data_IF_775057476445
#
_entry.id   IF_775057476445
#
_cell.length_a   1.000
_cell.length_b   1.000
_cell.length_c   1.000
_cell.angle_alpha   90.00
_cell.angle_beta   90.00
_cell.angle_gamma   90.00
#
_symmetry.space_group_name_H-M   'P 1'
#
loop_
_entity.id
_entity.type
_entity.pdbx_description
1 polymer ?
2 polymer ?
#
# COMPACT_ATOMS: atom_id res chain seq x y z
N UNK A 5 -16.77 1.15 -8.80
CA UNK A 5 -16.44 2.42 -8.11
C UNK A 5 -14.92 2.61 -7.98
N UNK A 6 -14.20 1.69 -7.32
CA UNK A 6 -12.74 1.82 -7.30
C UNK A 6 -12.01 0.65 -7.92
N UNK A 7 -11.08 0.96 -8.80
CA UNK A 7 -10.33 -0.06 -9.49
C UNK A 7 -8.99 0.54 -9.96
N UNK A 8 -8.23 -0.25 -10.72
CA UNK A 8 -6.93 0.17 -11.21
C UNK A 8 -6.88 1.43 -12.02
N UNK A 9 -8.01 2.05 -12.37
CA UNK A 9 -8.00 3.20 -13.30
C UNK A 9 -8.18 4.55 -12.61
N UNK A 10 -8.63 4.52 -11.36
CA UNK A 10 -8.73 5.74 -10.52
C UNK A 10 -8.02 5.61 -9.16
N UNK A 11 -7.25 4.53 -8.99
CA UNK A 11 -6.55 4.23 -7.75
C UNK A 11 -5.19 4.91 -7.77
N UNK A 12 -5.03 5.86 -6.85
CA UNK A 12 -3.75 6.55 -6.71
C UNK A 12 -2.75 5.63 -6.08
N UNK A 13 -3.16 4.95 -5.01
CA UNK A 13 -2.25 4.17 -4.17
C UNK A 13 -3.11 3.06 -3.62
N UNK A 14 -2.49 1.92 -3.37
CA UNK A 14 -3.19 0.73 -2.92
C UNK A 14 -2.13 -0.14 -2.29
N UNK A 15 -2.22 -0.32 -0.98
CA UNK A 15 -1.37 -1.25 -0.28
C UNK A 15 -2.17 -2.31 0.48
N UNK A 16 -2.12 -3.57 0.07
CA UNK A 16 -2.77 -4.62 0.81
C UNK A 16 -2.06 -4.97 2.12
N UNK A 17 -2.86 -5.16 3.15
CA UNK A 17 -2.46 -5.98 4.29
C UNK A 17 -2.02 -5.24 5.54
N UNK A 18 -2.61 -4.06 5.75
CA UNK A 18 -2.16 -3.16 6.78
C UNK A 18 -2.86 -3.61 8.03
N UNK A 19 -2.27 -3.38 9.20
CA UNK A 19 -2.89 -3.77 10.45
C UNK A 19 -3.46 -2.57 11.15
N UNK A 20 -4.70 -2.24 10.81
CA UNK A 20 -5.42 -1.10 11.42
C UNK A 20 -5.73 -1.37 12.88
N UNK A 21 -5.24 -0.51 13.79
CA UNK A 21 -5.57 -0.63 15.22
C UNK A 21 -6.50 0.45 15.72
N UNK A 22 -6.50 1.59 15.06
CA UNK A 22 -7.51 2.59 15.31
C UNK A 22 -7.93 3.12 13.95
N UNK A 23 -9.15 3.57 13.84
CA UNK A 23 -10.22 3.59 14.82
C UNK A 23 -10.95 2.24 14.84
N UNK A 24 -10.26 1.19 14.44
CA UNK A 24 -10.74 -0.16 14.63
C UNK A 24 -9.59 -1.15 14.46
N UNK A 25 -9.71 -2.30 15.10
CA UNK A 25 -8.74 -3.38 14.96
C UNK A 25 -9.13 -4.32 13.82
N UNK A 26 -8.38 -4.31 12.71
CA UNK A 26 -8.62 -5.28 11.61
C UNK A 26 -7.55 -5.17 10.56
N UNK A 27 -7.20 -6.30 9.94
CA UNK A 27 -6.30 -6.31 8.76
C UNK A 27 -7.07 -5.81 7.55
N UNK A 28 -6.60 -4.70 6.98
CA UNK A 28 -7.30 -4.06 5.89
C UNK A 28 -6.37 -3.63 4.77
N UNK A 29 -6.98 -3.13 3.70
CA UNK A 29 -6.25 -2.54 2.59
C UNK A 29 -6.37 -1.07 2.63
N UNK A 30 -5.31 -0.36 2.29
CA UNK A 30 -5.33 1.11 2.35
C UNK A 30 -5.37 1.63 0.94
N UNK A 31 -6.27 2.54 0.66
CA UNK A 31 -6.46 3.00 -0.72
C UNK A 31 -6.74 4.49 -0.84
N UNK A 32 -5.94 5.13 -1.69
CA UNK A 32 -6.24 6.50 -2.14
C UNK A 32 -6.78 6.44 -3.57
N UNK A 33 -7.88 7.10 -3.82
CA UNK A 33 -8.40 7.08 -5.18
C UNK A 33 -9.25 8.26 -5.46
N UNK A 34 -9.42 8.59 -6.73
CA UNK A 34 -10.34 9.68 -7.14
C UNK A 34 -11.72 9.12 -7.46
N UNK A 35 -12.71 9.59 -6.71
CA UNK A 35 -14.12 9.26 -6.94
C UNK A 35 -14.50 9.41 -8.43
N UNK A 36 -15.24 8.44 -8.96
CA UNK A 36 -15.73 8.56 -10.34
C UNK A 36 -16.95 9.45 -10.43
N UNK A 37 -17.71 9.57 -9.35
CA UNK A 37 -18.73 10.63 -9.29
C UNK A 37 -18.15 12.01 -9.65
N UNK A 38 -17.27 12.57 -8.83
CA UNK A 38 -16.87 13.99 -9.01
C UNK A 38 -15.37 14.29 -9.11
N UNK A 39 -14.55 13.32 -9.56
CA UNK A 39 -13.07 13.51 -9.63
C UNK A 39 -12.29 13.85 -8.35
N UNK A 40 -12.92 13.67 -7.18
CA UNK A 40 -12.38 14.09 -5.89
C UNK A 40 -11.62 12.94 -5.22
N UNK A 41 -10.56 13.24 -4.47
CA UNK A 41 -9.74 12.19 -3.94
C UNK A 41 -10.26 11.67 -2.63
N UNK A 42 -10.02 10.40 -2.33
CA UNK A 42 -10.54 9.80 -1.12
C UNK A 42 -9.56 8.80 -0.52
N UNK A 43 -9.59 8.75 0.80
CA UNK A 43 -8.91 7.76 1.52
C UNK A 43 -10.00 6.85 1.96
N UNK A 44 -9.77 5.55 1.79
CA UNK A 44 -10.66 4.54 2.31
C UNK A 44 -9.81 3.42 2.91
N UNK A 45 -10.41 2.60 3.77
CA UNK A 45 -9.89 1.28 4.14
C UNK A 45 -10.89 0.15 3.69
N UNK A 46 -10.39 -0.86 2.96
CA UNK A 46 -11.27 -1.89 2.39
C UNK A 46 -11.05 -3.26 3.01
N UNK A 47 -12.17 -4.00 3.07
CA UNK A 47 -12.18 -5.43 3.31
C UNK A 47 -12.69 -5.95 2.01
N UNK A 48 -11.84 -6.65 1.24
CA UNK A 48 -12.14 -6.92 -0.14
C UNK A 48 -12.63 -5.63 -0.79
N UNK A 49 -13.93 -5.54 -0.99
CA UNK A 49 -14.57 -4.32 -1.50
C UNK A 49 -15.57 -3.69 -0.51
N UNK A 50 -15.61 -4.15 0.75
CA UNK A 50 -16.25 -3.35 1.80
C UNK A 50 -15.46 -2.04 1.98
N UNK A 51 -16.08 -1.07 2.62
CA UNK A 51 -15.40 0.12 2.98
C UNK A 51 -15.68 0.41 4.45
N UNK A 52 -14.74 0.06 5.30
CA UNK A 52 -14.93 0.20 6.71
C UNK A 52 -14.91 1.65 7.19
N UNK A 53 -14.39 2.53 6.34
CA UNK A 53 -13.98 3.87 6.72
C UNK A 53 -13.53 4.50 5.42
N UNK A 54 -14.12 5.63 5.09
CA UNK A 54 -13.63 6.44 4.03
C UNK A 54 -13.53 7.85 4.51
N UNK A 55 -12.46 8.54 4.13
CA UNK A 55 -12.29 9.95 4.38
C UNK A 55 -12.16 10.69 3.06
N UNK A 56 -13.06 11.64 2.84
CA UNK A 56 -13.15 12.44 1.61
C UNK A 56 -12.48 13.80 1.67
N UNK A 57 -11.79 14.15 0.60
CA UNK A 57 -11.59 15.55 0.24
C UNK A 57 -12.12 15.83 -1.17
N UNK A 60 -7.81 20.58 3.82
CA UNK A 60 -9.23 20.37 4.01
C UNK A 60 -9.55 19.41 5.19
N UNK A 61 -9.55 18.08 4.99
CA UNK A 61 -10.09 17.13 6.01
C UNK A 61 -9.05 16.52 6.95
N UNK A 62 -8.02 15.94 6.36
CA UNK A 62 -6.89 15.43 7.12
C UNK A 62 -6.14 16.59 7.77
N UNK A 63 -5.98 16.54 9.09
CA UNK A 63 -5.35 17.64 9.85
C UNK A 63 -3.83 17.44 9.93
N UNK A 64 -3.42 16.20 10.22
CA UNK A 64 -2.04 15.84 10.49
C UNK A 64 -1.89 14.39 10.20
N UNK A 65 -0.80 14.04 9.54
CA UNK A 65 -0.45 12.63 9.37
C UNK A 65 1.07 12.39 9.36
N UNK A 66 1.49 11.22 9.80
CA UNK A 66 2.89 11.03 10.11
C UNK A 66 3.27 9.55 10.18
N UNK A 67 4.47 9.20 9.71
CA UNK A 67 5.03 7.89 10.03
C UNK A 67 5.66 7.95 11.43
N UNK A 68 5.40 6.95 12.29
CA UNK A 68 5.93 6.95 13.66
C UNK A 68 6.51 5.59 13.95
N UNK A 69 7.58 5.53 14.75
CA UNK A 69 8.18 4.23 14.97
C UNK A 69 7.47 3.54 16.06
N UNK A 70 7.70 2.24 16.12
CA UNK A 70 7.01 1.40 17.08
C UNK A 70 7.94 1.08 18.20
N UNK A 71 7.71 1.60 19.39
CA UNK A 71 8.62 1.26 20.49
C UNK A 71 9.09 -0.19 20.36
N UNK A 72 10.42 -0.30 20.31
CA UNK A 72 11.16 -1.53 20.41
C UNK A 72 10.98 -2.51 19.24
N UNK A 73 10.27 -2.10 18.19
CA UNK A 73 9.94 -3.02 17.09
C UNK A 73 10.22 -2.34 15.75
N UNK A 74 11.40 -2.62 15.15
CA UNK A 74 11.81 -1.98 13.90
C UNK A 74 11.35 -2.64 12.58
N UNK A 75 10.82 -3.84 12.64
CA UNK A 75 10.26 -4.36 11.42
C UNK A 75 8.90 -3.68 11.21
N UNK A 76 8.54 -2.77 12.10
CA UNK A 76 7.19 -2.25 12.14
C UNK A 76 7.17 -0.73 12.18
N UNK A 77 6.04 -0.16 11.78
CA UNK A 77 5.89 1.27 11.69
C UNK A 77 4.41 1.66 11.63
N UNK A 78 4.08 2.74 12.33
CA UNK A 78 2.75 3.29 12.41
C UNK A 78 2.56 4.31 11.32
N UNK A 79 1.40 4.38 10.71
CA UNK A 79 1.01 5.56 9.97
C UNK A 79 -0.14 6.13 10.75
N UNK A 80 -0.02 7.39 11.12
CA UNK A 80 -0.97 8.03 11.99
C UNK A 80 -1.61 9.16 11.22
N UNK A 81 -2.95 9.22 11.22
CA UNK A 81 -3.66 10.21 10.46
C UNK A 81 -4.81 10.62 11.31
N UNK A 82 -4.98 11.92 11.44
CA UNK A 82 -6.14 12.51 12.09
C UNK A 82 -7.01 13.23 11.03
N UNK A 83 -8.30 13.40 11.33
CA UNK A 83 -9.22 13.96 10.37
C UNK A 83 -10.43 14.65 11.05
N UNK A 84 -10.91 15.74 10.46
CA UNK A 84 -12.14 16.41 10.88
C UNK A 84 -13.33 15.46 10.80
N UNK A 85 -13.43 14.66 9.73
CA UNK A 85 -14.59 13.70 9.56
C UNK A 85 -14.45 12.59 8.51
N UNK A 86 -15.33 11.60 8.59
CA UNK A 86 -15.33 10.49 7.64
C UNK A 86 -16.76 10.12 7.26
N UNK A 87 -16.94 9.04 6.50
CA UNK A 87 -18.24 8.64 5.99
C UNK A 87 -19.17 8.26 7.13
N UNK A 88 -20.41 8.79 7.13
CA UNK A 88 -21.45 8.42 8.14
C UNK A 88 -21.04 8.79 9.58
N UNK A 89 -20.06 9.66 9.74
CA UNK A 89 -19.40 9.78 11.02
C UNK A 89 -19.26 8.46 11.79
N UNK A 90 -18.88 7.38 11.11
CA UNK A 90 -18.82 6.04 11.70
C UNK A 90 -17.83 6.01 12.85
N UNK A 91 -16.75 6.78 12.70
CA UNK A 91 -15.70 6.87 13.72
C UNK A 91 -15.28 8.32 13.85
N UNK A 92 -14.51 8.62 14.91
CA UNK A 92 -13.89 9.96 15.13
C UNK A 92 -12.40 9.87 15.40
N UNK A 93 -12.00 8.83 16.15
CA UNK A 93 -10.61 8.57 16.51
C UNK A 93 -9.61 8.48 15.33
N UNK A 94 -8.33 8.75 15.61
CA UNK A 94 -7.37 8.82 14.52
C UNK A 94 -7.08 7.45 13.93
N UNK A 95 -6.64 7.48 12.69
CA UNK A 95 -6.26 6.30 12.01
C UNK A 95 -4.82 6.02 12.41
N UNK A 96 -4.65 4.93 13.16
CA UNK A 96 -3.36 4.35 13.38
C UNK A 96 -3.40 2.98 12.76
N UNK A 97 -2.34 2.68 12.01
CA UNK A 97 -2.17 1.40 11.46
C UNK A 97 -0.70 1.13 11.58
N UNK A 98 -0.31 -0.08 11.26
CA UNK A 98 1.02 -0.56 11.47
C UNK A 98 1.49 -1.28 10.18
N UNK A 99 2.45 -0.68 9.48
CA UNK A 99 3.01 -1.31 8.29
C UNK A 99 4.15 -2.20 8.74
N UNK A 100 4.18 -3.41 8.21
CA UNK A 100 5.38 -4.19 8.32
C UNK A 100 6.40 -3.74 7.25
N UNK A 101 7.68 -3.57 7.62
CA UNK A 101 8.65 -3.10 6.67
C UNK A 101 8.94 -4.13 5.61
N UNK A 102 9.33 -5.32 6.04
CA UNK A 102 9.79 -6.32 5.08
C UNK A 102 8.68 -6.63 4.10
N UNK A 103 7.46 -6.72 4.61
CA UNK A 103 6.35 -7.09 3.77
C UNK A 103 6.10 -5.99 2.79
N UNK A 104 6.18 -4.78 3.28
CA UNK A 104 5.90 -3.65 2.48
C UNK A 104 6.82 -3.73 1.29
N UNK A 105 8.09 -3.98 1.55
CA UNK A 105 9.07 -4.02 0.47
C UNK A 105 8.66 -5.09 -0.56
N UNK A 106 8.31 -6.29 -0.11
CA UNK A 106 8.07 -7.40 -1.03
C UNK A 106 6.81 -7.11 -1.84
N UNK A 107 5.81 -6.49 -1.22
CA UNK A 107 4.62 -6.05 -1.93
C UNK A 107 4.90 -4.97 -3.00
N UNK A 108 5.70 -3.98 -2.65
CA UNK A 108 6.14 -2.99 -3.63
C UNK A 108 6.86 -3.69 -4.77
N UNK A 109 7.57 -4.77 -4.42
CA UNK A 109 8.27 -5.57 -5.43
C UNK A 109 7.26 -6.34 -6.30
N UNK A 110 6.31 -7.03 -5.68
CA UNK A 110 5.31 -7.74 -6.47
C UNK A 110 4.37 -6.77 -7.30
N UNK A 111 4.30 -5.50 -6.92
CA UNK A 111 3.63 -4.51 -7.78
C UNK A 111 4.56 -4.00 -8.87
N UNK A 112 5.82 -4.42 -8.87
CA UNK A 112 6.78 -3.87 -9.82
C UNK A 112 7.10 -2.40 -9.56
N UNK A 113 6.95 -1.94 -8.31
CA UNK A 113 7.31 -0.57 -7.99
C UNK A 113 8.77 -0.45 -7.67
N UNK A 114 9.41 -1.52 -7.21
CA UNK A 114 10.81 -1.43 -6.87
C UNK A 114 11.48 -2.74 -7.22
N UNK A 115 12.76 -2.70 -7.59
CA UNK A 115 13.48 -3.92 -8.09
C UNK A 115 13.76 -4.98 -7.00
N UNK A 116 14.08 -6.17 -7.48
CA UNK A 116 14.46 -7.28 -6.63
C UNK A 116 15.49 -6.90 -5.55
N UNK A 117 16.41 -6.00 -5.91
CA UNK A 117 17.57 -5.76 -5.09
C UNK A 117 17.34 -4.71 -4.00
N UNK A 118 16.40 -3.79 -4.20
CA UNK A 118 16.23 -2.64 -3.30
C UNK A 118 15.92 -3.11 -1.90
N UNK A 119 16.53 -2.53 -0.88
CA UNK A 119 16.21 -2.95 0.49
C UNK A 119 15.95 -1.83 1.46
N UNK A 120 15.88 -0.62 0.97
CA UNK A 120 15.68 0.57 1.78
C UNK A 120 14.18 0.98 1.76
N UNK A 121 13.50 0.67 2.86
CA UNK A 121 12.08 0.97 3.11
C UNK A 121 11.71 2.45 2.87
N UNK A 122 12.60 3.36 3.19
CA UNK A 122 12.28 4.74 2.94
C UNK A 122 11.91 4.90 1.44
N UNK A 123 12.29 3.96 0.56
CA UNK A 123 11.83 4.06 -0.83
C UNK A 123 10.33 3.84 -0.92
N UNK A 124 9.83 2.94 -0.11
CA UNK A 124 8.40 2.75 -0.06
C UNK A 124 7.83 4.04 0.44
N UNK A 125 8.41 4.55 1.52
CA UNK A 125 7.88 5.71 2.27
C UNK A 125 7.78 6.95 1.37
N UNK A 126 8.85 7.21 0.64
CA UNK A 126 8.90 8.23 -0.39
C UNK A 126 7.64 8.09 -1.26
N UNK A 127 7.38 6.87 -1.74
CA UNK A 127 6.29 6.66 -2.66
C UNK A 127 4.95 6.96 -2.00
N UNK A 128 4.77 6.56 -0.73
CA UNK A 128 3.48 6.77 -0.05
C UNK A 128 3.24 8.26 0.16
N UNK A 129 4.30 8.96 0.55
CA UNK A 129 4.19 10.40 0.84
C UNK A 129 3.74 11.19 -0.40
N UNK A 130 4.17 10.71 -1.56
CA UNK A 130 3.95 11.36 -2.82
C UNK A 130 2.55 11.07 -3.34
N UNK A 131 2.12 9.82 -3.28
CA UNK A 131 0.76 9.54 -3.69
C UNK A 131 -0.18 10.37 -2.81
N UNK A 132 0.13 10.44 -1.53
CA UNK A 132 -0.66 11.23 -0.58
C UNK A 132 -0.84 12.68 -0.97
N UNK A 133 0.26 13.37 -1.33
CA UNK A 133 0.18 14.73 -1.85
C UNK A 133 -0.80 14.77 -3.02
N UNK A 134 -0.81 13.71 -3.83
CA UNK A 134 -1.77 13.58 -4.91
C UNK A 134 -3.18 13.40 -4.40
N UNK A 135 -3.33 13.05 -3.12
CA UNK A 135 -4.66 12.87 -2.49
C UNK A 135 -5.02 14.10 -1.58
N UNK A 136 -4.29 15.20 -1.79
CA UNK A 136 -4.57 16.46 -1.11
C UNK A 136 -3.98 16.51 0.28
N UNK A 137 -3.01 15.64 0.62
CA UNK A 137 -2.51 15.64 1.99
C UNK A 137 -1.04 15.27 2.24
N UNK A 138 -0.47 15.82 3.33
CA UNK A 138 0.93 15.56 3.74
C UNK A 138 1.05 14.51 4.82
N UNK A 139 1.93 13.52 4.61
CA UNK A 139 2.36 12.62 5.68
C UNK A 139 3.82 12.98 6.10
N UNK A 140 4.04 13.49 7.31
CA UNK A 140 5.39 13.81 7.68
C UNK A 140 6.15 12.53 8.07
N UNK A 141 7.48 12.65 8.11
CA UNK A 141 8.37 11.56 8.47
C UNK A 141 9.57 12.03 9.33
N UNK A 142 9.28 12.50 10.55
CA UNK A 142 10.21 13.16 11.46
C UNK A 142 11.22 12.31 12.25
N UNK A 143 11.17 11.00 12.16
CA UNK A 143 12.26 10.16 12.65
C UNK A 143 13.17 9.66 11.50
N UNK A 144 13.16 10.42 10.41
CA UNK A 144 14.19 10.35 9.42
C UNK A 144 14.68 11.79 9.18
N UNK A 157 14.24 17.99 15.05
CA UNK A 157 14.77 16.72 15.57
C UNK A 157 13.96 15.98 16.71
N UNK A 158 13.24 14.91 16.36
CA UNK A 158 12.19 14.32 17.20
C UNK A 158 12.65 13.18 18.08
N UNK A 159 11.82 12.77 19.03
CA UNK A 159 12.13 11.65 19.92
C UNK A 159 10.84 11.18 20.59
N UNK A 160 10.83 9.94 21.12
CA UNK A 160 9.68 9.38 21.93
C UNK A 160 10.07 8.58 23.19
N UNK A 161 9.17 8.47 24.17
CA UNK A 161 9.43 7.76 25.42
C UNK A 161 8.17 7.11 25.94
N UNK A 162 8.34 6.15 26.84
CA UNK A 162 7.22 5.54 27.56
C UNK A 162 6.79 6.30 28.82
N UNK A 163 5.52 6.20 29.15
CA UNK A 163 5.00 6.79 30.36
C UNK A 163 3.58 6.28 30.58
N UNK A 164 2.88 6.84 31.55
CA UNK A 164 1.55 6.39 31.87
C UNK A 164 0.68 7.60 31.93
N UNK A 165 -0.55 7.46 31.42
CA UNK A 165 -1.68 8.33 31.77
C UNK A 165 -2.62 7.60 32.72
N UNK A 166 -2.98 8.25 33.82
CA UNK A 166 -3.66 7.54 34.91
C UNK A 166 -3.01 6.17 35.08
N UNK A 167 -3.75 5.14 34.71
CA UNK A 167 -3.30 3.77 34.85
C UNK A 167 -2.75 3.14 33.56
N UNK A 168 -2.95 3.80 32.42
CA UNK A 168 -2.57 3.23 31.12
C UNK A 168 -1.19 3.68 30.67
N UNK A 169 -0.34 2.72 30.30
CA UNK A 169 0.88 3.01 29.60
C UNK A 169 0.55 3.47 28.20
N UNK A 170 1.41 4.37 27.69
CA UNK A 170 1.41 4.89 26.32
C UNK A 170 2.78 5.36 25.85
N UNK A 171 2.88 5.77 24.59
CA UNK A 171 4.09 6.40 24.09
C UNK A 171 3.80 7.87 23.92
N UNK A 172 4.68 8.68 24.47
CA UNK A 172 4.62 10.12 24.23
C UNK A 172 5.64 10.35 23.12
N UNK A 173 5.19 10.86 21.98
CA UNK A 173 6.09 11.24 20.89
C UNK A 173 6.22 12.75 20.82
N UNK A 174 7.45 13.23 20.61
CA UNK A 174 7.73 14.68 20.52
C UNK A 174 8.19 15.00 19.11
N UNK A 175 7.36 15.76 18.39
CA UNK A 175 7.61 16.07 16.95
C UNK A 175 7.90 17.57 16.76
N UNK A 176 8.26 17.99 15.54
CA UNK A 176 8.57 19.40 15.48
C UNK A 176 7.44 20.31 15.93
N UNK A 177 6.21 20.03 15.53
CA UNK A 177 5.13 20.99 15.79
C UNK A 177 3.97 20.39 16.51
N UNK A 178 4.00 19.09 16.79
CA UNK A 178 2.95 18.38 17.56
C UNK A 178 3.58 17.57 18.70
N UNK A 179 2.78 17.28 19.72
CA UNK A 179 3.07 16.16 20.59
C UNK A 179 1.94 15.14 20.56
N UNK A 180 2.27 13.88 20.45
CA UNK A 180 1.28 12.87 20.37
C UNK A 180 1.51 11.93 21.52
N UNK A 181 0.41 11.53 22.18
CA UNK A 181 0.41 10.48 23.19
C UNK A 181 -0.45 9.31 22.71
N UNK A 182 0.17 8.15 22.49
CA UNK A 182 -0.49 6.99 21.82
C UNK A 182 -0.33 5.62 22.51
N UNK A 183 -1.10 4.60 22.14
CA UNK A 183 -2.23 4.67 21.19
C UNK A 183 -3.52 4.01 21.76
N UNK A 184 -3.50 3.69 23.05
CA UNK A 184 -4.73 3.37 23.74
C UNK A 184 -5.72 4.51 23.55
N UNK A 185 -6.98 4.15 23.36
CA UNK A 185 -8.03 5.16 23.31
C UNK A 185 -8.11 5.83 24.70
N UNK A 186 -8.26 7.18 24.77
CA UNK A 186 -8.34 8.22 23.74
C UNK A 186 -6.96 8.68 23.30
N UNK A 187 -6.76 8.78 22.00
CA UNK A 187 -5.45 9.09 21.44
C UNK A 187 -5.35 10.58 21.46
N UNK A 188 -4.28 11.14 22.00
CA UNK A 188 -4.14 12.61 22.08
C UNK A 188 -3.13 13.19 21.10
N UNK A 189 -3.46 14.38 20.67
CA UNK A 189 -2.64 15.15 19.76
C UNK A 189 -2.65 16.56 20.33
N UNK A 190 -1.51 17.21 20.38
CA UNK A 190 -1.44 18.53 20.92
C UNK A 190 -0.59 19.26 19.92
N UNK A 191 -1.14 20.33 19.35
CA UNK A 191 -0.36 21.23 18.48
C UNK A 191 0.59 22.05 19.36
N UNK A 192 1.88 22.07 19.02
CA UNK A 192 2.90 22.63 19.91
C UNK A 192 2.55 24.03 20.34
N UNK A 193 2.06 24.83 19.40
CA UNK A 193 1.64 26.19 19.70
C UNK A 193 0.46 26.31 20.67
N UNK A 194 -0.18 25.19 21.03
CA UNK A 194 -1.21 25.20 22.08
C UNK A 194 -0.66 24.88 23.50
N UNK A 195 0.67 24.76 23.66
CA UNK A 195 1.29 24.36 24.92
C UNK A 195 1.74 25.61 25.69
N UNK A 196 0.90 26.00 26.65
CA UNK A 196 1.23 27.06 27.59
C UNK A 196 2.50 26.71 28.38
N UNK A 197 2.49 25.52 29.00
CA UNK A 197 3.61 25.06 29.81
C UNK A 197 3.67 23.55 30.00
N UNK A 198 4.89 23.07 30.27
CA UNK A 198 5.12 21.71 30.76
C UNK A 198 5.88 21.78 32.07
N UNK A 199 5.23 21.52 33.20
CA UNK A 199 5.90 21.56 34.51
C UNK A 199 6.35 20.15 34.99
N UNK A 200 7.55 20.08 35.58
CA UNK A 200 8.20 18.79 35.94
C UNK A 200 8.13 18.44 37.42
N UNK A 201 8.27 17.18 37.74
CA UNK A 201 8.13 16.74 39.10
C UNK A 201 8.77 15.37 39.35
N UNK A 202 9.71 15.36 40.30
CA UNK A 202 10.39 14.15 40.70
C UNK A 202 9.53 13.32 41.63
N UNK A 203 9.71 12.01 41.50
CA UNK A 203 9.16 10.99 42.39
C UNK A 203 10.26 10.10 42.97
N UNK A 204 11.36 9.99 42.23
CA UNK A 204 12.50 9.21 42.58
C UNK A 204 13.64 9.85 41.80
N UNK A 205 14.88 9.46 42.12
CA UNK A 205 16.06 9.88 41.34
C UNK A 205 15.97 9.29 39.95
N UNK A 206 15.28 8.15 39.85
CA UNK A 206 15.14 7.37 38.63
C UNK A 206 13.97 7.76 37.75
N UNK A 207 12.89 8.29 38.34
CA UNK A 207 11.63 8.51 37.60
C UNK A 207 10.88 9.81 37.98
N UNK A 208 10.31 10.50 36.97
CA UNK A 208 9.49 11.70 37.21
C UNK A 208 8.16 11.76 36.41
N UNK A 209 7.32 12.71 36.85
CA UNK A 209 6.07 13.12 36.22
C UNK A 209 6.16 14.50 35.58
N UNK A 210 5.67 14.55 34.35
CA UNK A 210 5.48 15.79 33.61
C UNK A 210 3.99 16.11 33.44
N UNK A 211 3.64 17.39 33.48
CA UNK A 211 2.28 17.86 33.27
C UNK A 211 2.26 18.92 32.17
N UNK A 212 1.53 18.65 31.08
CA UNK A 212 1.26 19.63 29.99
C UNK A 212 0.15 20.56 30.40
N UNK A 213 0.25 21.82 30.00
CA UNK A 213 -0.86 22.73 30.21
C UNK A 213 -1.21 23.46 28.90
N UNK A 214 -2.46 23.23 28.44
CA UNK A 214 -3.04 23.86 27.23
C UNK A 214 -3.50 25.28 27.52
N UNK A 215 -3.47 26.15 26.51
CA UNK A 215 -3.87 27.58 26.64
C UNK A 215 -5.25 27.80 27.24
N UNK A 216 -6.09 26.77 27.14
CA UNK A 216 -7.43 26.77 27.70
C UNK A 216 -7.50 26.13 29.11
N UNK A 217 -6.35 25.79 29.71
CA UNK A 217 -6.31 25.38 31.13
C UNK A 217 -6.41 23.90 31.49
N UNK A 218 -6.55 23.01 30.50
CA UNK A 218 -6.52 21.56 30.74
C UNK A 218 -5.14 21.03 31.16
N UNK A 219 -5.12 20.11 32.11
CA UNK A 219 -3.88 19.57 32.64
C UNK A 219 -3.87 18.15 32.25
N UNK A 220 -2.70 17.64 31.85
CA UNK A 220 -2.55 16.26 31.42
C UNK A 220 -1.28 15.72 32.05
N UNK A 221 -1.47 14.78 32.99
CA UNK A 221 -0.45 14.35 33.96
C UNK A 221 0.27 13.11 33.48
N UNK A 222 1.31 13.31 32.68
CA UNK A 222 2.10 12.21 32.14
C UNK A 222 3.11 11.66 33.16
N UNK A 223 2.76 10.57 33.83
CA UNK A 223 3.57 10.14 34.95
C UNK A 223 4.55 9.06 34.56
N UNK A 224 5.42 8.74 35.50
CA UNK A 224 6.33 7.59 35.48
C UNK A 224 7.37 7.60 34.41
N UNK A 225 7.75 8.80 33.98
CA UNK A 225 8.80 8.90 32.96
C UNK A 225 10.15 8.62 33.59
N UNK A 226 10.94 7.78 32.94
CA UNK A 226 12.34 7.61 33.27
C UNK A 226 13.10 8.97 33.18
N UNK A 227 13.98 9.18 34.16
CA UNK A 227 14.77 10.41 34.32
C UNK A 227 15.77 10.67 33.19
N UNK A 228 16.17 9.62 32.49
CA UNK A 228 17.12 9.77 31.37
C UNK A 228 16.50 10.64 30.27
N UNK A 229 15.17 10.69 30.25
CA UNK A 229 14.44 11.46 29.24
C UNK A 229 14.31 12.96 29.58
N UNK A 230 14.58 13.32 30.82
CA UNK A 230 14.40 14.68 31.28
C UNK A 230 15.07 15.70 30.35
N UNK A 231 16.38 15.52 30.17
CA UNK A 231 17.15 16.39 29.27
C UNK A 231 16.40 16.64 27.96
N UNK A 232 15.99 15.58 27.28
CA UNK A 232 15.32 15.74 26.01
C UNK A 232 14.06 16.56 26.13
N UNK A 233 13.36 16.49 27.24
CA UNK A 233 12.13 17.30 27.35
C UNK A 233 12.43 18.79 27.59
N UNK A 234 13.35 19.12 28.50
CA UNK A 234 13.73 20.53 28.71
C UNK A 234 14.18 21.22 27.41
N UNK A 235 15.12 20.58 26.75
CA UNK A 235 15.59 20.98 25.44
C UNK A 235 14.43 21.29 24.48
N UNK A 236 13.43 20.40 24.46
CA UNK A 236 12.26 20.60 23.63
C UNK A 236 11.58 21.95 23.92
N UNK A 237 11.60 22.41 25.18
CA UNK A 237 11.10 23.77 25.52
C UNK A 237 12.20 24.82 25.79
N UNK B 10 -2.90 5.34 -26.48
CA UNK B 10 -1.79 5.14 -27.47
C UNK B 10 -1.52 3.68 -27.94
N UNK B 11 -1.18 3.55 -29.22
CA UNK B 11 -1.10 2.25 -29.91
C UNK B 11 0.34 1.86 -30.14
N UNK B 12 0.80 0.89 -29.38
CA UNK B 12 2.11 0.35 -29.58
C UNK B 12 1.90 -1.01 -30.24
N UNK B 13 2.84 -1.35 -31.13
CA UNK B 13 2.95 -2.65 -31.80
C UNK B 13 1.63 -3.36 -32.05
N UNK B 14 0.65 -2.61 -32.53
CA UNK B 14 -0.69 -3.13 -32.81
C UNK B 14 -1.61 -2.99 -31.63
N UNK B 15 -1.07 -3.23 -30.43
CA UNK B 15 -1.88 -3.24 -29.22
C UNK B 15 -2.41 -1.87 -28.89
N UNK B 16 -3.72 -1.85 -28.60
CA UNK B 16 -4.37 -0.62 -28.24
C UNK B 16 -4.28 -0.36 -26.74
N UNK B 17 -3.41 0.59 -26.31
CA UNK B 17 -3.07 0.76 -24.86
C UNK B 17 -3.72 1.94 -24.18
N UNK B 18 -4.61 1.69 -23.22
CA UNK B 18 -5.21 2.80 -22.47
C UNK B 18 -4.26 3.25 -21.38
N UNK B 19 -4.06 4.56 -21.36
CA UNK B 19 -3.07 5.18 -20.52
C UNK B 19 -3.80 5.97 -19.44
N UNK B 20 -3.45 5.67 -18.20
CA UNK B 20 -4.05 6.32 -17.08
C UNK B 20 -3.27 7.60 -16.80
N UNK B 21 -3.88 8.57 -16.10
CA UNK B 21 -3.04 9.66 -15.55
C UNK B 21 -1.92 9.10 -14.70
N UNK B 22 -0.77 9.75 -14.82
CA UNK B 22 0.51 9.24 -14.29
C UNK B 22 0.54 9.06 -12.76
N UNK B 23 -0.22 9.92 -12.07
CA UNK B 23 -0.42 9.78 -10.64
C UNK B 23 -0.88 8.40 -10.24
N UNK B 24 -1.51 7.64 -11.15
CA UNK B 24 -2.17 6.42 -10.77
C UNK B 24 -1.11 5.36 -10.53
N UNK B 25 -1.33 4.56 -9.49
CA UNK B 25 -0.37 3.55 -9.10
C UNK B 25 0.02 2.72 -10.34
N UNK B 26 -0.98 2.28 -11.11
CA UNK B 26 -0.76 1.41 -12.25
C UNK B 26 0.16 2.09 -13.23
N UNK B 27 -0.02 3.39 -13.40
CA UNK B 27 0.78 4.12 -14.34
C UNK B 27 2.23 3.98 -13.94
N UNK B 28 2.50 4.04 -12.65
CA UNK B 28 3.86 3.88 -12.20
C UNK B 28 4.23 2.43 -12.13
N UNK B 29 3.31 1.50 -12.35
CA UNK B 29 3.79 0.09 -12.43
C UNK B 29 3.91 -0.44 -13.84
N UNK B 30 3.75 0.45 -14.83
CA UNK B 30 4.03 0.14 -16.24
C UNK B 30 5.49 0.45 -16.63
N UNK B 31 6.25 -0.55 -17.06
CA UNK B 31 7.59 -0.31 -17.63
C UNK B 31 7.70 -0.76 -19.11
N UNK B 32 6.58 -1.13 -19.70
CA UNK B 32 6.49 -1.46 -21.14
C UNK B 32 7.06 -0.34 -22.03
N UNK B 33 8.02 -0.71 -22.85
CA UNK B 33 8.81 0.25 -23.60
C UNK B 33 9.37 -0.46 -24.85
N UNK B 34 9.83 0.34 -25.82
CA UNK B 34 10.70 -0.15 -26.88
C UNK B 34 12.13 -0.17 -26.39
N UNK B 35 12.80 -1.29 -26.53
CA UNK B 35 14.10 -1.42 -25.91
C UNK B 35 15.20 -1.35 -26.96
N UNK B 36 16.04 -0.32 -26.86
CA UNK B 36 16.91 0.05 -27.98
C UNK B 36 17.75 -1.15 -28.39
N UNK B 37 18.62 -1.58 -27.48
CA UNK B 37 19.68 -2.53 -27.81
C UNK B 37 19.10 -3.84 -28.35
N UNK B 38 18.09 -4.35 -27.64
CA UNK B 38 17.44 -5.59 -28.08
C UNK B 38 16.70 -5.42 -29.39
N UNK B 39 16.37 -4.18 -29.74
CA UNK B 39 15.76 -3.82 -31.03
C UNK B 39 14.28 -4.25 -31.18
N UNK B 40 13.58 -4.26 -30.06
CA UNK B 40 12.19 -4.68 -30.03
C UNK B 40 11.36 -4.06 -28.89
N UNK B 41 10.10 -4.47 -28.81
CA UNK B 41 9.25 -4.04 -27.73
C UNK B 41 9.18 -5.03 -26.57
N UNK B 42 9.13 -4.48 -25.35
CA UNK B 42 9.05 -5.29 -24.16
C UNK B 42 7.89 -4.82 -23.29
N UNK B 43 7.50 -5.70 -22.42
CA UNK B 43 6.17 -5.68 -21.91
C UNK B 43 6.18 -6.03 -20.42
N UNK B 44 5.67 -5.12 -19.62
CA UNK B 44 5.31 -5.46 -18.29
C UNK B 44 3.99 -6.25 -18.41
N UNK B 45 3.88 -7.40 -17.76
CA UNK B 45 2.57 -7.98 -17.61
C UNK B 45 2.23 -8.10 -16.11
N UNK B 46 0.94 -8.03 -15.79
CA UNK B 46 0.47 -8.31 -14.43
C UNK B 46 -0.04 -9.76 -14.27
N UNK B 47 0.74 -10.58 -13.60
CA UNK B 47 0.35 -11.95 -13.37
C UNK B 47 -0.59 -11.98 -12.20
N UNK B 48 -1.72 -12.63 -12.36
CA UNK B 48 -2.62 -12.90 -11.24
C UNK B 48 -2.89 -14.40 -11.21
N UNK B 49 -2.35 -15.06 -10.18
CA UNK B 49 -2.50 -16.50 -9.99
C UNK B 49 -3.69 -16.77 -9.11
N UNK B 50 -4.63 -17.56 -9.64
CA UNK B 50 -5.79 -17.99 -8.87
C UNK B 50 -5.61 -19.44 -8.43
N UNK B 51 -5.48 -19.64 -7.12
CA UNK B 51 -5.27 -20.95 -6.59
C UNK B 51 -6.61 -21.64 -6.49
N UNK B 52 -6.55 -22.87 -6.01
CA UNK B 52 -7.68 -23.78 -5.96
C UNK B 52 -8.43 -23.65 -4.63
N UNK B 53 -9.60 -23.01 -4.71
CA UNK B 53 -10.41 -22.70 -3.55
C UNK B 53 -11.09 -23.94 -2.95
N UNK B 54 -11.87 -23.75 -1.89
CA UNK B 54 -12.40 -24.85 -1.07
C UNK B 54 -13.85 -24.58 -0.57
N UNK B 60 -5.65 -14.43 -0.69
CA UNK B 60 -5.56 -15.75 -1.34
C UNK B 60 -5.04 -15.72 -2.77
N UNK B 61 -5.37 -14.70 -3.56
CA UNK B 61 -4.69 -14.50 -4.87
C UNK B 61 -3.20 -14.27 -4.64
N UNK B 62 -2.39 -14.45 -5.69
CA UNK B 62 -1.00 -13.95 -5.67
C UNK B 62 -0.82 -13.23 -6.98
N UNK B 63 -0.51 -11.94 -6.86
CA UNK B 63 -0.30 -11.09 -8.00
C UNK B 63 1.18 -10.78 -8.09
N UNK B 64 1.70 -10.69 -9.30
CA UNK B 64 3.03 -10.23 -9.48
C UNK B 64 3.20 -9.61 -10.84
N UNK B 65 3.93 -8.49 -10.89
CA UNK B 65 4.16 -7.74 -12.10
C UNK B 65 5.58 -7.95 -12.58
N UNK B 66 5.73 -8.52 -13.79
CA UNK B 66 7.04 -8.76 -14.38
C UNK B 66 7.27 -7.68 -15.36
N UNK B 67 8.53 -7.37 -15.62
CA UNK B 67 8.87 -6.29 -16.51
C UNK B 67 9.76 -6.81 -17.64
N UNK B 68 9.91 -6.03 -18.70
CA UNK B 68 10.88 -6.34 -19.76
C UNK B 68 10.72 -7.76 -20.28
N UNK B 69 9.48 -8.16 -20.53
CA UNK B 69 9.23 -9.41 -21.21
C UNK B 69 9.27 -9.14 -22.68
N UNK B 70 9.96 -9.99 -23.42
CA UNK B 70 10.22 -9.72 -24.85
C UNK B 70 8.97 -10.00 -25.69
N UNK B 71 8.57 -9.03 -26.52
CA UNK B 71 7.35 -9.20 -27.29
C UNK B 71 7.37 -10.48 -28.08
N UNK B 72 8.55 -10.84 -28.54
CA UNK B 72 8.77 -12.09 -29.25
C UNK B 72 9.22 -13.11 -28.20
N UNK B 73 8.24 -13.67 -27.50
CA UNK B 73 8.45 -14.75 -26.54
C UNK B 73 7.13 -15.43 -26.36
N UNK B 74 7.12 -16.76 -26.27
CA UNK B 74 5.89 -17.42 -25.86
C UNK B 74 5.57 -16.88 -24.46
N UNK B 75 4.31 -16.97 -24.02
CA UNK B 75 3.91 -16.44 -22.70
C UNK B 75 4.58 -17.09 -21.47
N UNK B 76 4.66 -18.42 -21.44
CA UNK B 76 5.39 -19.08 -20.37
C UNK B 76 6.87 -18.64 -20.31
N UNK B 77 7.47 -18.34 -21.47
CA UNK B 77 8.90 -17.98 -21.53
C UNK B 77 9.24 -16.72 -20.71
N UNK B 78 8.27 -15.82 -20.58
CA UNK B 78 8.46 -14.54 -19.89
C UNK B 78 7.68 -14.46 -18.59
N UNK B 79 7.63 -15.56 -17.85
CA UNK B 79 6.96 -15.60 -16.57
C UNK B 79 7.97 -15.01 -15.58
N UNK B 80 8.64 -15.86 -14.81
CA UNK B 80 9.59 -15.38 -13.83
C UNK B 80 9.66 -16.44 -12.78
N UNK B 81 10.86 -16.69 -12.29
CA UNK B 81 11.07 -17.65 -11.21
C UNK B 81 9.96 -17.55 -10.17
N UNK B 82 10.01 -16.54 -9.31
CA UNK B 82 9.05 -16.37 -8.19
C UNK B 82 7.59 -16.80 -8.52
N UNK B 83 7.18 -16.42 -9.74
CA UNK B 83 5.85 -16.63 -10.24
C UNK B 83 5.63 -18.11 -10.52
N UNK B 84 6.62 -18.73 -11.16
CA UNK B 84 6.60 -20.16 -11.34
C UNK B 84 6.57 -20.75 -9.95
N UNK B 85 7.64 -20.57 -9.19
CA UNK B 85 7.67 -21.18 -7.88
C UNK B 85 6.24 -21.21 -7.37
N UNK B 86 5.62 -20.04 -7.39
CA UNK B 86 4.32 -19.84 -6.78
C UNK B 86 3.22 -20.71 -7.45
N UNK B 87 3.24 -20.82 -8.79
CA UNK B 87 2.41 -21.80 -9.50
C UNK B 87 2.75 -23.22 -8.97
N UNK B 88 4.05 -23.54 -8.93
CA UNK B 88 4.53 -24.84 -8.38
C UNK B 88 4.03 -25.15 -6.92
N UNK B 89 3.55 -24.16 -6.17
CA UNK B 89 2.99 -24.42 -4.83
C UNK B 89 1.46 -24.43 -4.80
N UNK B 90 0.83 -23.63 -5.66
CA UNK B 90 -0.63 -23.62 -5.84
C UNK B 90 -1.12 -24.91 -6.51
N UNK B 91 -0.23 -25.65 -7.19
CA UNK B 91 -0.58 -26.82 -8.04
C UNK B 91 0.37 -28.05 -7.78
N UNK B 92 1.33 -28.37 -8.66
CA UNK B 92 2.39 -29.35 -8.32
C UNK B 92 3.61 -29.24 -9.22
N UNK B 107 14.75 -26.55 -12.90
CA UNK B 107 14.32 -25.24 -12.43
C UNK B 107 14.84 -24.06 -13.24
N UNK B 108 15.72 -24.30 -14.23
CA UNK B 108 16.12 -23.25 -15.17
C UNK B 108 14.96 -22.96 -16.12
N UNK B 109 14.94 -21.74 -16.66
CA UNK B 109 13.90 -21.36 -17.61
C UNK B 109 13.51 -22.54 -18.53
N UNK B 110 14.52 -23.21 -19.10
CA UNK B 110 14.40 -24.40 -19.97
C UNK B 110 13.35 -25.40 -19.55
N UNK B 111 13.42 -25.77 -18.28
CA UNK B 111 12.53 -26.76 -17.69
C UNK B 111 11.24 -26.07 -17.27
N UNK B 112 11.36 -24.96 -16.53
CA UNK B 112 10.20 -24.19 -16.04
C UNK B 112 9.22 -23.96 -17.16
N UNK B 113 9.75 -23.42 -18.25
CA UNK B 113 9.01 -23.22 -19.49
C UNK B 113 8.34 -24.52 -19.89
N UNK B 114 9.07 -25.62 -19.78
CA UNK B 114 8.64 -26.96 -20.23
C UNK B 114 7.58 -27.59 -19.31
N UNK B 115 7.65 -27.32 -18.01
CA UNK B 115 6.70 -27.89 -17.04
C UNK B 115 5.34 -27.20 -17.04
N UNK B 116 5.31 -25.91 -17.40
CA UNK B 116 4.03 -25.18 -17.49
C UNK B 116 3.26 -25.56 -18.76
N UNK B 117 3.95 -26.06 -19.79
CA UNK B 117 3.29 -26.45 -21.03
C UNK B 117 2.43 -27.72 -20.93
N UNK B 118 2.78 -28.60 -20.00
CA UNK B 118 2.09 -29.89 -19.85
C UNK B 118 1.33 -29.84 -18.54
N UNK B 119 0.66 -28.71 -18.34
CA UNK B 119 0.29 -28.25 -17.02
C UNK B 119 -1.21 -28.19 -16.78
N UNK B 120 -1.97 -27.82 -17.80
CA UNK B 120 -3.43 -27.71 -17.65
C UNK B 120 -3.94 -26.38 -17.11
N UNK B 121 -3.01 -25.46 -16.88
CA UNK B 121 -3.38 -24.15 -16.46
C UNK B 121 -3.92 -23.45 -17.67
N UNK B 122 -5.10 -22.86 -17.54
CA UNK B 122 -5.60 -21.98 -18.56
C UNK B 122 -5.15 -20.53 -18.25
N UNK B 123 -5.07 -19.71 -19.29
CA UNK B 123 -4.58 -18.37 -19.16
C UNK B 123 -5.60 -17.47 -19.79
N UNK B 124 -6.06 -16.52 -19.00
CA UNK B 124 -7.08 -15.61 -19.43
C UNK B 124 -6.52 -14.20 -19.32
N UNK B 125 -6.59 -13.39 -20.37
CA UNK B 125 -6.43 -11.94 -20.25
C UNK B 125 -7.86 -11.39 -20.24
N UNK B 126 -8.00 -10.09 -20.12
CA UNK B 126 -9.32 -9.51 -20.02
C UNK B 126 -9.61 -8.75 -21.29
N UNK B 127 -10.89 -8.49 -21.57
CA UNK B 127 -11.31 -8.06 -22.92
C UNK B 127 -12.14 -6.81 -22.87
N UNK B 128 -12.06 -6.00 -23.90
CA UNK B 128 -12.62 -4.65 -23.89
C UNK B 128 -13.36 -4.39 -25.20
N UNK B 129 -14.42 -3.53 -25.17
CA UNK B 129 -15.08 -3.05 -26.38
C UNK B 129 -14.12 -2.46 -27.44
N UNK B 135 -12.23 5.77 -20.33
CA UNK B 135 -11.42 4.63 -19.87
C UNK B 135 -12.07 3.78 -18.77
N UNK B 136 -12.03 2.45 -18.94
CA UNK B 136 -12.81 1.60 -18.05
C UNK B 136 -12.31 0.17 -17.91
N UNK B 137 -12.04 -0.24 -16.67
CA UNK B 137 -11.69 -1.64 -16.26
C UNK B 137 -12.74 -2.66 -16.79
N UNK B 138 -12.41 -3.95 -16.80
CA UNK B 138 -13.33 -4.99 -17.25
C UNK B 138 -13.27 -6.28 -16.40
N UNK B 139 -14.36 -7.03 -16.42
CA UNK B 139 -14.41 -8.31 -15.74
C UNK B 139 -14.85 -9.40 -16.73
N UNK B 140 -14.74 -9.07 -18.01
CA UNK B 140 -15.03 -9.98 -19.09
C UNK B 140 -13.69 -10.51 -19.50
N UNK B 141 -13.52 -11.82 -19.41
CA UNK B 141 -12.25 -12.43 -19.76
C UNK B 141 -12.39 -13.27 -21.02
N UNK B 142 -11.28 -13.36 -21.77
CA UNK B 142 -11.07 -14.34 -22.85
C UNK B 142 -9.85 -15.18 -22.52
N UNK B 143 -10.08 -16.49 -22.38
CA UNK B 143 -9.03 -17.50 -22.44
C UNK B 143 -8.13 -17.30 -23.65
N UNK B 144 -6.82 -17.49 -23.50
CA UNK B 144 -5.98 -17.38 -24.69
C UNK B 144 -4.98 -18.51 -24.84
N UNK B 145 -4.60 -18.71 -26.09
CA UNK B 145 -3.97 -19.94 -26.58
C UNK B 145 -2.50 -19.70 -26.51
N UNK B 146 -1.94 -19.94 -25.34
CA UNK B 146 -0.63 -19.43 -25.02
C UNK B 146 0.46 -20.13 -25.80
N UNK B 147 0.21 -21.40 -26.16
CA UNK B 147 1.21 -22.26 -26.77
C UNK B 147 1.23 -22.18 -28.28
N UNK B 148 0.36 -21.36 -28.84
CA UNK B 148 0.18 -21.33 -30.26
C UNK B 148 0.51 -19.96 -30.80
N UNK B 149 1.22 -19.13 -30.01
CA UNK B 149 1.50 -17.70 -30.34
C UNK B 149 2.43 -16.99 -29.33
N UNK B 150 3.17 -16.01 -29.83
CA UNK B 150 3.98 -15.15 -28.99
C UNK B 150 3.10 -14.02 -28.41
N UNK B 151 3.54 -13.44 -27.30
CA UNK B 151 2.79 -12.37 -26.58
C UNK B 151 2.34 -11.28 -27.55
N UNK B 152 3.26 -10.87 -28.43
CA UNK B 152 3.03 -9.83 -29.41
C UNK B 152 1.88 -10.17 -30.33
N UNK B 153 1.73 -11.44 -30.65
CA UNK B 153 0.61 -11.86 -31.49
C UNK B 153 -0.61 -12.00 -30.59
N UNK B 154 -0.47 -12.70 -29.46
CA UNK B 154 -1.57 -12.77 -28.48
C UNK B 154 -2.18 -11.41 -28.11
N UNK B 155 -1.49 -10.32 -28.43
CA UNK B 155 -1.95 -9.03 -27.98
C UNK B 155 -2.33 -8.14 -29.14
N UNK B 156 -1.98 -8.52 -30.36
CA UNK B 156 -1.96 -7.57 -31.49
C UNK B 156 -3.21 -6.70 -31.66
N UNK B 157 -4.38 -7.30 -31.80
CA UNK B 157 -5.58 -6.49 -32.02
C UNK B 157 -6.43 -6.57 -30.76
N UNK B 158 -5.83 -6.27 -29.60
CA UNK B 158 -6.55 -6.21 -28.31
C UNK B 158 -6.49 -4.84 -27.74
N UNK B 159 -7.07 -4.72 -26.56
CA UNK B 159 -6.82 -3.56 -25.74
C UNK B 159 -6.29 -3.97 -24.36
N UNK B 160 -5.33 -3.19 -23.84
CA UNK B 160 -4.91 -3.35 -22.44
C UNK B 160 -5.07 -2.08 -21.68
N UNK B 161 -5.24 -2.19 -20.39
CA UNK B 161 -5.12 -1.02 -19.54
C UNK B 161 -3.65 -0.95 -19.16
N UNK B 162 -2.97 -0.07 -19.87
CA UNK B 162 -1.53 0.15 -19.72
C UNK B 162 -0.69 -1.03 -20.25
N UNK B 163 -1.17 -2.24 -20.01
CA UNK B 163 -0.34 -3.41 -20.19
C UNK B 163 -1.14 -4.60 -19.70
N UNK B 164 -0.98 -5.72 -20.39
CA UNK B 164 -1.76 -6.92 -20.10
C UNK B 164 -1.81 -7.29 -18.63
N UNK B 165 -2.98 -7.72 -18.19
CA UNK B 165 -3.13 -8.44 -16.96
C UNK B 165 -3.46 -9.89 -17.39
N UNK B 166 -2.98 -10.90 -16.67
CA UNK B 166 -3.09 -12.27 -17.15
C UNK B 166 -3.36 -13.21 -16.01
N UNK B 167 -4.58 -13.76 -16.01
CA UNK B 167 -5.10 -14.61 -14.96
C UNK B 167 -4.72 -16.05 -15.26
N UNK B 168 -4.49 -16.79 -14.18
CA UNK B 168 -4.00 -18.15 -14.20
C UNK B 168 -4.86 -18.93 -13.21
N UNK B 169 -5.38 -20.08 -13.62
CA UNK B 169 -6.18 -20.91 -12.73
C UNK B 169 -6.39 -22.29 -13.36
N UNK B 170 -6.58 -23.30 -12.52
CA UNK B 170 -6.86 -24.65 -13.03
C UNK B 170 -8.24 -24.72 -13.66
N UNK B 171 -9.22 -24.12 -12.98
CA UNK B 171 -10.61 -24.03 -13.45
C UNK B 171 -11.15 -22.61 -13.34
N UNK B 172 -12.26 -22.35 -14.02
CA UNK B 172 -12.93 -21.04 -14.03
C UNK B 172 -13.45 -20.69 -12.63
N UNK B 173 -13.90 -21.70 -11.93
CA UNK B 173 -14.51 -21.50 -10.63
C UNK B 173 -13.60 -20.62 -9.82
N UNK B 174 -12.34 -21.02 -9.79
CA UNK B 174 -11.24 -20.30 -9.14
C UNK B 174 -10.97 -18.83 -9.55
N UNK B 175 -11.25 -18.42 -10.78
CA UNK B 175 -11.10 -17.01 -11.12
C UNK B 175 -11.86 -16.15 -10.09
N UNK B 176 -11.41 -14.92 -9.85
CA UNK B 176 -12.14 -14.06 -8.90
C UNK B 176 -13.62 -13.88 -9.24
N UNK B 177 -14.45 -13.55 -8.24
CA UNK B 177 -15.92 -13.44 -8.45
C UNK B 177 -16.21 -12.10 -9.03
N UNK B 178 -17.24 -12.02 -9.86
CA UNK B 178 -17.47 -10.83 -10.69
C UNK B 178 -16.89 -11.03 -12.09
N UNK B 179 -15.76 -11.75 -12.19
CA UNK B 179 -15.14 -12.08 -13.48
C UNK B 179 -15.92 -13.18 -14.18
N UNK B 180 -16.18 -12.96 -15.46
CA UNK B 180 -16.93 -13.90 -16.28
C UNK B 180 -16.19 -14.13 -17.60
N UNK B 181 -15.96 -15.40 -17.97
CA UNK B 181 -15.28 -15.74 -19.21
C UNK B 181 -16.22 -15.97 -20.36
N UNK B 182 -15.84 -15.48 -21.54
CA UNK B 182 -16.62 -15.55 -22.76
C UNK B 182 -16.06 -16.63 -23.69
N UNK B 183 -16.88 -17.61 -24.08
CA UNK B 183 -16.50 -18.62 -25.11
C UNK B 183 -17.35 -18.50 -26.37
#
# INVERSE_FOLDING_TARGET
GHMDEISETNTIFKLEGVSVLSPLRKKLDLVFYLSNVDGSPVITLLKGNDRELSIYQLNKNIKMASFLPVPEKPNLIYLFMTYTSCEDNKFSEPVVMTLNKENTLNQFKKLGLLDSNVTDFEKCVEYIRKQAILTGFKISNPFVNSTLVDTDAEKINSFHLQCHRGTKEGTLYFLPDHIIFGFKKPILLFDASDIESITYSSITRLTFNASLVTKDGEKYEFSMIDQTEYAKIDDYVKRK
MRDSTECQRIIRRGVNCLMLPKGMQRSSQNRSKWDKTMDLFVWSVEWILCPMQEKGEKKELFKHVSHRIKETDFLVQGMGKNVFQKCCEFYRLAGTSSCIEGEDGSETKEERTQILQKSGLKFYTKTFPYNTTHIMDSKKLVELAIHEKCIGELLKNTTVIEFPTIFVAMTEADLPEGYEVLHQE
#
